data_IF_709062136159
#
_entry.id   IF_709062136159
#
_cell.length_a   1.000
_cell.length_b   1.000
_cell.length_c   1.000
_cell.angle_alpha   90.00
_cell.angle_beta   90.00
_cell.angle_gamma   90.00
#
_symmetry.space_group_name_H-M   'P 1'
#
loop_
_entity.id
_entity.type
_entity.pdbx_description
1 polymer ?
#
# COMPACT_ATOMS: atom_id res chain seq x y z
N UNK A 1 16.98 -26.92 -8.90
CA UNK A 1 17.13 -25.61 -7.78
C UNK A 1 15.42 -25.36 -8.56
N UNK A 2 14.06 -25.48 -7.84
CA UNK A 2 13.17 -25.10 -8.36
C UNK A 2 13.19 -23.14 -8.70
N UNK A 3 12.21 -23.26 -10.06
CA UNK A 3 11.95 -21.97 -10.48
C UNK A 3 10.82 -21.52 -9.88
N UNK A 4 11.72 -20.11 -8.62
CA UNK A 4 10.99 -19.46 -8.50
C UNK A 4 10.14 -18.09 -9.41
N UNK A 5 8.96 -18.83 -9.88
CA UNK A 5 8.12 -18.26 -10.28
C UNK A 5 7.71 -16.63 -9.78
N UNK A 6 7.98 -15.64 -11.19
CA UNK A 6 7.53 -14.76 -10.63
C UNK A 6 6.18 -14.66 -10.28
N UNK A 7 5.63 -14.45 -8.82
CA UNK A 7 3.76 -15.16 -8.99
C UNK A 7 3.61 -13.51 -8.93
N UNK A 8 3.21 -12.75 -9.62
CA UNK A 8 2.04 -11.72 -9.32
C UNK A 8 1.03 -12.89 -9.69
N UNK A 9 0.33 -12.74 -8.90
CA UNK A 9 -0.71 -13.64 -8.91
C UNK A 9 -1.65 -13.44 -10.10
N UNK A 10 -2.18 -14.57 -11.05
CA UNK A 10 -3.52 -14.24 -11.74
C UNK A 10 -4.77 -13.05 -10.75
N UNK A 11 -4.66 -13.07 -9.84
CA UNK A 11 -5.67 -12.66 -9.05
C UNK A 11 -5.63 -11.04 -9.03
N UNK A 12 -4.31 -10.87 -9.32
CA UNK A 12 -4.10 -8.96 -9.00
C UNK A 12 -4.55 -8.19 -10.41
N UNK A 13 -3.89 -9.58 -12.09
CA UNK A 13 -4.16 -8.79 -12.99
C UNK A 13 -6.21 -8.81 -12.91
N UNK A 14 -6.76 -10.05 -12.89
CA UNK A 14 -7.94 -10.25 -12.79
C UNK A 14 -8.75 -9.33 -12.02
N UNK A 15 -8.06 -9.23 -10.49
CA UNK A 15 -9.39 -7.64 -10.27
C UNK A 15 -9.01 -6.66 -10.49
N UNK A 16 -7.58 -5.91 -10.99
CA UNK A 16 -7.72 -4.70 -11.58
C UNK A 16 -8.37 -4.85 -12.83
N UNK A 17 -8.25 -5.59 -13.84
CA UNK A 17 -9.31 -5.64 -15.14
C UNK A 17 -11.12 -5.28 -14.80
N UNK A 18 -11.61 -5.64 -13.36
CA UNK A 18 -12.73 -5.50 -12.60
C UNK A 18 -12.76 -3.99 -12.34
N UNK A 19 -11.85 -3.04 -12.56
CA UNK A 19 -12.17 -1.65 -12.21
C UNK A 19 -12.64 -1.13 -13.17
N UNK A 20 -13.53 0.08 -13.33
CA UNK A 20 -14.23 0.82 -14.32
C UNK A 20 -13.26 1.78 -14.81
N UNK A 21 -11.88 2.07 -14.80
CA UNK A 21 -10.85 3.32 -14.75
C UNK A 21 -9.84 2.57 -15.49
N UNK A 22 -8.81 3.28 -16.12
CA UNK A 22 -7.43 2.74 -16.52
C UNK A 22 -6.56 2.57 -15.22
N UNK A 23 -5.93 2.00 -15.50
CA UNK A 23 -4.73 1.79 -14.56
C UNK A 23 -3.38 1.46 -15.14
N UNK A 24 -2.23 2.23 -14.95
CA UNK A 24 -0.88 1.68 -15.00
C UNK A 24 0.05 1.41 -14.15
N UNK A 25 0.75 0.21 -14.47
CA UNK A 25 0.74 -1.20 -13.62
C UNK A 25 2.29 -1.14 -13.98
N UNK A 26 3.51 -0.55 -12.30
CA UNK A 26 4.81 -0.76 -12.58
C UNK A 26 4.86 -1.45 -11.29
N UNK A 27 5.82 -3.05 -11.62
CA UNK A 27 5.87 -3.47 -10.98
C UNK A 27 7.67 -3.64 -10.32
N UNK A 28 8.09 -3.28 -9.53
CA UNK A 28 9.84 -3.75 -9.38
C UNK A 28 10.12 -4.81 -8.92
N UNK A 29 11.23 -5.44 -9.96
CA UNK A 29 11.93 -6.86 -9.53
C UNK A 29 13.16 -6.62 -9.71
N UNK A 30 13.96 -7.61 -9.39
CA UNK A 30 15.12 -7.81 -9.77
C UNK A 30 15.47 -8.69 -11.19
N UNK A 31 14.43 -8.99 -11.66
CA UNK A 31 14.06 -9.14 -13.14
C UNK A 31 13.69 -8.89 -13.74
N UNK A 32 13.58 -7.63 -14.20
CA UNK A 32 12.48 -6.79 -15.44
C UNK A 32 12.43 -7.63 -16.48
N UNK A 33 13.21 -7.91 -16.79
CA UNK A 33 13.41 -8.68 -18.83
C UNK A 33 12.39 -9.69 -18.85
N UNK A 34 12.52 -11.12 -17.44
CA UNK A 34 11.91 -11.95 -17.64
C UNK A 34 10.65 -11.21 -16.86
N UNK A 35 9.96 -10.76 -16.50
CA UNK A 35 8.62 -10.09 -16.25
C UNK A 35 7.90 -9.83 -16.98
N UNK A 36 8.69 -8.62 -17.78
CA UNK A 36 7.86 -8.08 -19.19
C UNK A 36 7.62 -9.52 -20.06
N UNK A 37 8.37 -10.20 -20.10
CA UNK A 37 8.36 -11.49 -21.07
C UNK A 37 7.01 -12.15 -20.54
N UNK A 38 7.09 -12.23 -19.26
CA UNK A 38 5.62 -12.73 -18.62
C UNK A 38 4.33 -12.12 -19.17
N UNK A 39 4.49 -10.63 -19.51
CA UNK A 39 3.52 -10.22 -19.16
C UNK A 39 3.20 -9.91 -20.84
N UNK A 40 4.17 -10.10 -21.77
CA UNK A 40 4.15 -10.35 -23.21
C UNK A 40 3.28 -11.89 -23.60
N UNK A 41 3.70 -12.65 -22.71
CA UNK A 41 2.75 -14.41 -22.83
C UNK A 41 1.63 -14.16 -22.26
N UNK A 42 1.40 -13.41 -21.21
CA UNK A 42 -0.09 -13.32 -20.48
C UNK A 42 -0.91 -12.16 -21.60
N UNK A 43 -0.53 -11.52 -22.57
CA UNK A 43 -1.11 -10.67 -23.22
C UNK A 43 -1.74 -9.59 -22.43
N UNK A 44 -1.26 -9.34 -21.21
CA UNK A 44 -2.01 -8.35 -20.63
C UNK A 44 -1.34 -6.50 -21.41
N UNK A 45 -2.23 -5.44 -21.10
CA UNK A 45 -2.05 -4.58 -22.05
C UNK A 45 -0.45 -3.57 -21.39
N UNK A 46 -0.03 -2.77 -22.09
CA UNK A 46 1.11 -2.02 -22.40
C UNK A 46 1.11 -1.27 -21.43
N UNK A 47 -0.04 -0.67 -20.48
CA UNK A 47 0.23 -0.11 -19.48
C UNK A 47 1.00 -1.01 -18.08
N UNK A 48 0.86 -2.65 -18.27
CA UNK A 48 1.83 -3.58 -17.64
C UNK A 48 2.98 -3.35 -17.99
N UNK A 49 4.09 -2.35 -17.17
CA UNK A 49 5.38 -2.58 -17.13
C UNK A 49 6.23 -3.52 -15.89
N UNK A 50 7.21 -3.77 -16.45
CA UNK A 50 8.32 -3.87 -15.55
C UNK A 50 9.63 -3.04 -15.10
N UNK A 51 9.89 -2.67 -14.11
CA UNK A 51 11.06 -1.73 -13.41
C UNK A 51 11.97 -2.89 -12.59
N UNK A 52 13.30 -1.67 -12.79
CA UNK A 52 14.55 -2.87 -11.73
C UNK A 52 15.81 -2.66 -12.63
N UNK A 53 16.93 -2.88 -11.93
CA UNK A 53 16.91 -4.01 -10.82
C UNK A 53 16.34 -3.27 -10.07
N UNK A 54 16.40 -3.96 -8.53
CA UNK A 54 16.36 -3.14 -7.26
C UNK A 54 18.17 -3.43 -6.97
N UNK A 55 18.95 -2.38 -6.96
CA UNK A 55 19.86 -2.59 -6.24
C UNK A 55 19.91 -2.99 -5.26
N UNK A 56 21.07 -3.67 -4.65
CA UNK A 56 20.69 -4.41 -2.83
C UNK A 56 20.13 -3.63 -1.57
N UNK A 57 19.08 -3.81 -1.68
CA UNK A 57 18.76 -3.05 -0.89
C UNK A 57 19.44 -3.22 0.95
N UNK A 58 19.90 -2.01 1.71
CA UNK A 58 20.74 -2.75 3.03
C UNK A 58 19.61 -2.63 4.03
N UNK A 59 18.59 -3.15 3.62
CA UNK A 59 17.53 -4.16 4.28
C UNK A 59 15.71 -4.08 3.52
N UNK A 60 15.73 -5.46 3.79
CA UNK A 60 13.86 -5.78 3.45
C UNK A 60 12.92 -4.73 3.31
N UNK A 61 12.73 -3.98 4.57
CA UNK A 61 11.84 -3.32 4.77
C UNK A 61 12.09 -1.58 4.09
N UNK A 62 13.23 -1.50 3.19
CA UNK A 62 13.41 -0.38 2.20
C UNK A 62 13.03 -1.05 0.90
N UNK A 63 11.69 -1.77 1.10
CA UNK A 63 11.12 -2.19 -0.84
C UNK A 63 10.53 -1.02 -0.59
N UNK A 64 9.23 -0.45 0.06
CA UNK A 64 9.01 0.88 -0.12
C UNK A 64 9.49 1.76 -0.93
N UNK A 65 10.96 1.74 -0.41
CA UNK A 65 11.83 3.05 -1.12
C UNK A 65 11.74 3.39 -2.30
N UNK A 66 12.05 2.00 -3.21
CA UNK A 66 12.26 1.73 -4.80
C UNK A 66 11.44 2.24 -5.65
N UNK A 67 9.94 2.63 -4.81
CA UNK A 67 9.29 3.04 -5.68
C UNK A 67 8.98 4.33 -6.20
N UNK A 68 9.62 5.07 -5.28
CA UNK A 68 9.80 6.86 -5.06
C UNK A 68 10.16 7.47 -6.19
N UNK A 69 11.05 7.00 -7.03
CA UNK A 69 11.37 7.96 -8.23
C UNK A 69 10.40 7.78 -9.21
N UNK A 70 9.78 6.40 -9.09
CA UNK A 70 8.41 6.02 -10.17
C UNK A 70 7.35 6.84 -9.83
N UNK A 71 6.94 7.22 -8.63
CA UNK A 71 6.28 8.12 -7.77
C UNK A 71 6.15 9.63 -8.18
N UNK A 72 6.93 9.92 -7.91
CA UNK A 72 7.53 11.15 -8.22
C UNK A 72 7.83 11.25 -9.83
N UNK A 73 7.99 10.98 -10.70
CA UNK A 73 7.73 10.62 -11.90
C UNK A 73 6.10 10.40 -12.52
N UNK A 74 5.59 9.70 -12.02
CA UNK A 74 4.30 9.66 -11.95
C UNK A 74 3.72 10.87 -11.60
N UNK A 75 4.00 11.49 -11.03
CA UNK A 75 3.26 12.71 -10.26
C UNK A 75 3.81 14.14 -11.07
N UNK A 76 4.53 14.08 -11.78
CA UNK A 76 4.87 14.61 -12.46
C UNK A 76 4.47 14.77 -14.21
N UNK A 77 3.48 13.90 -14.23
CA UNK A 77 2.99 14.06 -15.33
C UNK A 77 1.82 14.78 -15.38
N UNK A 78 1.07 14.68 -13.92
CA UNK A 78 0.00 15.18 -14.09
C UNK A 78 -1.40 14.37 -14.32
N UNK A 79 -1.15 13.49 -15.01
CA UNK A 79 -1.99 12.23 -15.37
C UNK A 79 -2.91 11.71 -14.31
N UNK A 80 -2.74 11.60 -13.40
CA UNK A 80 -3.02 11.01 -12.15
C UNK A 80 -3.96 11.32 -11.43
N UNK A 81 -5.38 10.66 -11.34
CA UNK A 81 -6.20 11.24 -9.86
C UNK A 81 -5.90 10.35 -8.58
N UNK A 82 -4.85 9.13 -8.59
CA UNK A 82 -4.55 8.34 -7.44
C UNK A 82 -3.58 7.71 -7.22
N UNK A 83 -2.36 7.26 -6.85
CA UNK A 83 -1.16 6.43 -6.81
C UNK A 83 -1.75 5.81 -5.49
N UNK A 84 -1.26 4.22 -5.85
CA UNK A 84 -1.22 2.95 -5.37
C UNK A 84 0.25 2.50 -5.25
N UNK A 85 0.31 2.10 -4.07
CA UNK A 85 1.52 1.32 -3.52
C UNK A 85 1.46 0.02 -3.02
N UNK A 86 1.27 -1.28 -3.42
CA UNK A 86 1.13 -2.74 -2.87
C UNK A 86 2.02 -3.59 -2.88
N UNK A 87 1.79 -4.60 -2.27
CA UNK A 87 3.18 -5.96 -2.25
C UNK A 87 2.54 -6.58 -3.09
N UNK A 88 2.96 -7.50 -3.72
CA UNK A 88 2.73 -8.53 -4.63
C UNK A 88 2.16 -9.78 -4.34
N UNK A 89 1.57 -10.04 -2.86
CA UNK A 89 0.97 -10.86 -2.13
C UNK A 89 -0.66 -10.04 -2.01
N UNK A 90 -1.03 -9.10 -1.96
CA UNK A 90 -1.71 -7.98 -1.27
C UNK A 90 -2.71 -8.12 -2.52
N UNK A 91 -4.19 -7.76 -1.95
CA UNK A 91 -5.13 -7.66 -2.99
C UNK A 91 -5.63 -6.57 -2.30
N UNK A 92 -6.20 -5.39 -2.96
CA UNK A 92 -7.12 -4.09 -3.27
C UNK A 92 -7.92 -4.24 -4.03
N UNK A 93 -9.31 -4.24 -2.98
CA UNK A 93 -10.41 -4.21 -4.35
C UNK A 93 -11.16 -2.78 -4.73
N UNK A 94 -11.37 -2.87 -5.99
CA UNK A 94 -12.42 -1.42 -6.21
C UNK A 94 -13.45 -1.18 -5.68
N UNK A 95 -14.46 -1.23 -4.28
CA UNK A 95 -14.82 -1.20 -3.44
C UNK A 95 -13.72 -0.38 -2.07
N UNK A 96 -12.90 -1.07 -1.70
CA UNK A 96 -11.91 -0.65 -0.74
C UNK A 96 -11.29 0.77 -1.30
N UNK A 97 -11.07 1.07 -2.35
CA UNK A 97 -10.48 1.94 -3.19
C UNK A 97 -11.51 3.64 -3.30
N UNK A 98 -12.77 3.05 -3.65
CA UNK A 98 -13.81 4.16 -3.74
C UNK A 98 -14.32 3.74 -2.06
N UNK A 99 -14.36 3.39 -1.06
CA UNK A 99 -14.14 3.60 0.51
C UNK A 99 -12.96 4.50 1.18
N UNK A 100 -12.03 4.12 0.44
CA UNK A 100 -10.65 4.83 0.75
C UNK A 100 -11.23 6.58 0.17
N UNK A 101 -10.99 6.65 -1.09
CA UNK A 101 -11.42 8.06 -1.54
C UNK A 101 -12.51 9.25 -0.95
N UNK A 102 -13.51 7.94 -0.81
CA UNK A 102 -15.02 8.74 0.20
C UNK A 102 -14.61 9.14 1.29
N UNK A 103 -13.87 8.42 2.12
CA UNK A 103 -13.45 8.81 3.34
C UNK A 103 -12.62 9.82 3.35
N UNK A 104 -11.00 9.91 2.74
CA UNK A 104 -10.00 10.81 2.52
C UNK A 104 -10.07 12.04 2.02
N UNK A 105 -11.43 12.30 1.17
CA UNK A 105 -11.76 13.30 0.99
C UNK A 105 -12.26 14.41 2.43
N UNK A 106 -12.80 13.80 3.51
CA UNK A 106 -13.12 14.08 4.70
C UNK A 106 -12.08 14.27 5.50
N UNK A 107 -11.58 13.64 5.99
CA UNK A 107 -9.74 13.38 6.46
C UNK A 107 -8.79 14.26 6.20
N UNK A 108 -8.63 14.40 4.65
CA UNK A 108 -7.56 15.07 4.18
C UNK A 108 -7.28 16.62 5.09
N UNK A 109 -8.61 17.36 4.75
CA UNK A 109 -8.68 18.42 5.03
C UNK A 109 -8.38 18.67 6.46
N UNK A 110 -8.89 17.58 7.60
CA UNK A 110 -8.43 17.37 9.17
C UNK A 110 -7.18 17.09 9.19
N UNK A 111 -6.08 16.83 8.37
CA UNK A 111 -4.84 16.68 8.44
C UNK A 111 -4.74 15.10 8.67
N UNK A 112 -6.05 14.53 8.43
CA UNK A 112 -5.51 13.06 8.05
C UNK A 112 -5.25 11.96 7.31
N UNK A 113 -4.90 10.93 7.19
CA UNK A 113 -4.87 10.20 5.71
C UNK A 113 -5.63 9.05 6.53
N UNK A 114 -6.52 8.10 5.44
CA UNK A 114 -7.27 6.92 5.80
C UNK A 114 -6.00 5.88 5.00
N UNK A 115 -6.04 4.75 6.17
CA UNK A 115 -5.15 3.60 5.78
C UNK A 115 -5.89 3.16 5.64
N UNK A 116 -5.43 1.70 5.25
CA UNK A 116 -6.27 0.03 5.07
C UNK A 116 -6.16 -0.34 5.92
N UNK A 117 -6.43 -1.46 6.59
CA UNK A 117 -6.11 -2.64 7.71
C UNK A 117 -5.97 -3.77 6.69
N UNK A 118 -4.99 -4.88 6.54
CA UNK A 118 -4.88 -5.94 6.46
C UNK A 118 -5.22 -6.83 7.03
N UNK A 119 -6.10 -8.08 6.05
CA UNK A 119 -6.42 -9.04 7.33
C UNK A 119 -6.20 -10.32 6.17
N UNK A 120 -5.59 -11.17 7.14
CA UNK A 120 -5.47 -12.85 6.61
C UNK A 120 -6.35 -13.43 7.24
N UNK A 121 -6.74 -14.79 6.42
CA UNK A 121 -7.31 -16.01 7.19
C UNK A 121 -5.93 -16.51 7.93
N UNK A 122 -5.84 -16.84 8.67
CA UNK A 122 -5.07 -17.33 9.52
C UNK A 122 -5.72 -19.36 9.69
N UNK A 123 -4.26 -19.50 9.12
CA UNK A 123 -4.05 -21.10 8.63
C UNK A 123 -4.11 -22.26 10.28
N UNK A 124 -4.64 -21.67 11.38
CA UNK A 124 -4.76 -22.36 12.49
C UNK A 124 -6.30 -22.38 13.05
N UNK A 125 -7.05 -21.57 12.74
CA UNK A 125 -8.33 -21.52 13.07
C UNK A 125 -9.56 -20.69 11.65
N UNK A 126 -8.55 -20.41 10.75
CA UNK A 126 -9.80 -20.01 9.48
C UNK A 126 -10.27 -18.93 9.72
N UNK A 127 -9.83 -18.17 10.43
CA UNK A 127 -10.39 -16.46 11.47
C UNK A 127 -9.70 -15.62 10.62
N UNK A 128 -10.73 -14.47 10.03
CA UNK A 128 -9.56 -13.31 9.68
C UNK A 128 -9.28 -12.73 10.75
N UNK A 129 -8.48 -12.51 10.53
CA UNK A 129 -7.12 -12.01 11.77
C UNK A 129 -6.37 -10.09 11.19
N UNK A 130 -6.66 -9.57 11.63
CA UNK A 130 -6.16 -8.04 11.74
C UNK A 130 -4.21 -8.29 11.88
N UNK A 131 -3.84 -7.82 10.95
CA UNK A 131 -1.92 -8.57 10.45
C UNK A 131 -1.18 -6.85 10.99
N UNK A 132 -2.01 -5.55 10.74
CA UNK A 132 -1.15 -4.50 11.14
C UNK A 132 -1.01 -3.59 12.38
N UNK A 133 -1.78 -4.68 13.24
CA UNK A 133 -1.76 -4.28 14.84
C UNK A 133 -1.37 -5.49 15.63
N UNK A 134 0.16 -4.44 16.38
CA UNK A 134 1.29 -4.92 17.08
C UNK A 134 1.32 -4.62 18.50
N UNK A 135 -0.06 -4.44 18.67
CA UNK A 135 -0.55 -4.39 20.44
C UNK A 135 -1.87 -4.37 20.19
N UNK A 136 -3.00 -4.61 21.46
CA UNK A 136 -4.51 -5.09 21.68
C UNK A 136 -4.82 -3.61 21.77
N UNK A 137 -6.04 -3.08 20.97
CA UNK A 137 -6.28 -1.63 21.30
C UNK A 137 -7.70 -1.90 22.00
N UNK A 138 -7.94 -1.30 23.42
CA UNK A 138 -9.46 -1.60 23.92
C UNK A 138 -9.69 -0.60 23.73
N UNK A 139 -10.71 -0.50 22.75
CA UNK A 139 -11.56 0.60 21.93
C UNK A 139 -12.23 1.81 23.03
N UNK A 140 -12.75 0.54 24.38
CA UNK A 140 -13.16 1.67 25.03
C UNK A 140 -12.64 3.18 25.63
N UNK A 141 -11.43 2.76 26.17
CA UNK A 141 -10.52 3.63 26.77
C UNK A 141 -9.11 4.42 25.87
N UNK A 142 -9.31 3.79 24.47
CA UNK A 142 -8.79 4.46 23.51
C UNK A 142 -8.74 5.70 23.56
N UNK A 143 -7.54 6.49 23.34
CA UNK A 143 -7.91 8.11 23.28
C UNK A 143 -7.53 8.80 21.77
N UNK A 144 -7.34 7.47 20.91
CA UNK A 144 -6.98 8.01 19.52
C UNK A 144 -7.99 7.66 18.27
N UNK A 145 -8.92 8.49 18.91
CA UNK A 145 -9.98 7.95 17.73
C UNK A 145 -10.77 9.56 17.32
N UNK A 146 -11.56 9.66 16.40
CA UNK A 146 -11.85 10.65 15.60
C UNK A 146 -13.30 10.47 15.38
N UNK A 147 -13.86 10.91 15.53
CA UNK A 147 -15.83 11.15 15.63
C UNK A 147 -15.50 12.33 14.11
N UNK A 148 -16.59 11.95 13.30
CA UNK A 148 -16.90 13.00 12.24
C UNK A 148 -17.73 12.90 11.64
N UNK A 149 -19.19 13.91 11.99
CA UNK A 149 -19.98 14.13 11.60
C UNK A 149 -20.20 14.75 10.32
N UNK A 150 -20.95 14.45 9.34
CA UNK A 150 -20.66 14.54 7.86
C UNK A 150 -22.42 14.47 7.87
N UNK A 151 -22.71 15.93 7.48
CA UNK A 151 -24.35 16.48 7.23
C UNK A 151 -25.08 15.07 6.24
N UNK A 152 -24.38 14.63 5.66
CA UNK A 152 -24.90 13.88 4.77
C UNK A 152 -25.01 11.87 4.84
N UNK A 153 -24.36 12.07 5.99
CA UNK A 153 -23.99 10.70 6.35
C UNK A 153 -24.46 10.29 7.95
N UNK A 154 -24.34 9.02 7.85
CA UNK A 154 -23.92 8.55 9.57
C UNK A 154 -23.02 8.85 10.53
N UNK A 155 -22.76 9.27 11.29
CA UNK A 155 -21.59 9.62 11.90
C UNK A 155 -20.31 8.67 11.33
N UNK A 156 -19.36 8.70 11.26
CA UNK A 156 -18.16 7.96 10.76
C UNK A 156 -17.48 8.07 12.62
N UNK A 157 -16.17 7.06 12.58
CA UNK A 157 -15.61 6.78 13.50
C UNK A 157 -14.42 6.22 13.13
N UNK A 158 -12.95 6.67 13.59
CA UNK A 158 -11.57 6.90 12.84
C UNK A 158 -10.82 6.78 14.24
N UNK A 159 -9.89 5.26 14.12
CA UNK A 159 -9.39 5.00 14.62
C UNK A 159 -7.68 4.81 14.59
N UNK A 160 -6.28 5.72 14.87
CA UNK A 160 -5.27 5.51 14.67
C UNK A 160 -4.12 4.45 15.19
N UNK A 161 -4.48 3.85 15.07
CA UNK A 161 -3.50 2.39 15.93
C UNK A 161 -1.92 2.77 16.11
N UNK A 162 -1.63 2.62 17.19
CA UNK A 162 -0.34 2.75 17.40
C UNK A 162 1.12 1.81 16.67
N UNK A 163 1.27 2.73 16.28
CA UNK A 163 2.58 2.26 14.94
C UNK A 163 2.19 1.45 13.77
N UNK A 164 1.47 1.57 13.41
CA UNK A 164 0.55 1.08 12.46
C UNK A 164 1.36 0.39 11.00
N UNK A 165 1.80 -0.95 10.70
CA UNK A 165 2.53 -1.04 9.29
C UNK A 165 1.30 -0.96 8.46
N UNK A 166 2.12 -0.06 7.79
CA UNK A 166 1.59 0.21 6.45
C UNK A 166 2.03 -0.06 5.04
N UNK A 167 1.54 -1.46 4.79
CA UNK A 167 1.78 -1.85 3.32
C UNK A 167 1.23 -1.54 2.12
N UNK A 168 0.26 -1.19 2.22
CA UNK A 168 -1.09 -0.56 1.43
C UNK A 168 -0.43 0.98 1.42
N UNK A 169 -0.48 1.61 0.36
CA UNK A 169 -0.20 3.11 0.66
C UNK A 169 -1.36 3.54 -0.76
N UNK A 170 -2.05 4.13 -0.28
CA UNK A 170 -2.89 5.10 -1.63
C UNK A 170 -2.88 6.72 -1.08
N UNK A 171 -2.77 7.87 -2.29
CA UNK A 171 -2.39 9.12 -2.09
C UNK A 171 -3.43 9.38 -3.45
N UNK A 172 -4.02 10.77 -2.95
CA UNK A 172 -4.42 11.81 -4.45
C UNK A 172 -3.05 12.35 -4.77
N UNK A 173 -3.01 13.22 -5.85
CA UNK A 173 -1.72 14.04 -6.19
C UNK A 173 -1.52 14.80 -5.06
N UNK A 174 -2.31 15.55 -4.52
CA UNK A 174 -2.01 16.48 -3.69
C UNK A 174 -1.19 15.95 -2.00
N UNK A 175 -1.77 14.67 -1.62
CA UNK A 175 -1.63 13.83 -0.56
C UNK A 175 -0.32 13.09 -1.15
N UNK A 176 0.25 13.07 -2.23
CA UNK A 176 1.45 12.36 -2.33
C UNK A 176 2.53 13.85 -2.94
N UNK A 177 2.18 14.62 -3.11
CA UNK A 177 3.04 15.62 -3.23
C UNK A 177 3.73 16.55 -1.96
N UNK A 178 2.62 16.69 -1.13
CA UNK A 178 3.08 16.35 0.43
C UNK A 178 4.01 16.01 0.99
N UNK A 179 3.45 14.21 0.68
CA UNK A 179 4.66 13.06 1.21
C UNK A 179 6.41 13.61 0.58
N UNK A 180 6.35 13.82 -0.77
CA UNK A 180 7.37 13.75 -1.37
C UNK A 180 8.36 14.92 -1.16
N UNK A 181 7.56 16.15 -0.14
CA UNK A 181 8.19 17.62 0.43
C UNK A 181 8.37 17.16 2.01
N UNK A 182 7.46 16.03 2.55
CA UNK A 182 8.21 15.42 3.89
C UNK A 182 9.16 15.29 4.23
N UNK A 183 10.10 15.39 5.58
CA UNK A 183 11.09 14.60 5.83
C UNK A 183 10.89 13.54 5.68
N UNK A 184 10.10 12.75 5.99
CA UNK A 184 9.81 10.68 5.56
C UNK A 184 10.52 10.35 4.26
N UNK A 185 10.11 11.39 2.97
CA UNK A 185 10.69 11.56 1.67
C UNK A 185 12.26 11.28 1.51
N UNK A 186 13.13 11.96 2.36
CA UNK A 186 14.72 11.48 1.98
C UNK A 186 15.01 10.63 3.58
N UNK A 187 14.59 11.18 4.34
CA UNK A 187 15.26 10.26 5.61
C UNK A 187 14.76 8.40 5.34
N UNK A 188 16.07 7.66 5.25
CA UNK A 188 16.22 6.75 5.32
C UNK A 188 16.30 6.35 6.65
N UNK A 189 14.66 6.12 7.37
CA UNK A 189 15.07 6.19 8.96
C UNK A 189 15.24 4.67 9.07
N UNK A 190 16.30 4.38 9.50
CA UNK A 190 16.54 2.98 9.75
C UNK A 190 15.56 2.85 10.61
N UNK A 191 14.42 2.12 10.68
CA UNK A 191 13.20 1.41 12.13
C UNK A 191 14.10 0.09 12.57
N UNK A 192 15.64 0.34 13.17
CA UNK A 192 16.10 -0.88 12.77
C UNK A 192 16.60 -1.14 14.68
N UNK A 193 16.38 -0.59 15.47
CA UNK A 193 16.30 -1.07 16.89
C UNK A 193 14.93 -1.28 17.18
N UNK A 194 13.86 -0.78 16.83
CA UNK A 194 12.49 -1.47 17.90
C UNK A 194 12.21 -2.27 17.31
N UNK A 195 11.74 -2.48 15.66
CA UNK A 195 11.11 -3.88 14.96
C UNK A 195 12.35 -4.89 15.30
N UNK A 196 13.55 -4.86 15.04
CA UNK A 196 14.20 -6.54 15.53
C UNK A 196 14.93 -6.53 17.36
N UNK A 197 14.26 -5.92 17.91
CA UNK A 197 14.36 -6.14 19.20
C UNK A 197 12.99 -6.95 19.78
N UNK A 198 12.03 -6.48 19.25
CA UNK A 198 10.91 -7.10 19.56
C UNK A 198 10.22 -8.52 19.00
N UNK A 199 10.89 -8.83 17.42
CA UNK A 199 10.40 -10.25 16.54
C UNK A 199 10.97 -11.12 17.04
N UNK A 200 12.66 -10.56 17.31
CA UNK A 200 13.89 -11.78 17.36
C UNK A 200 14.17 -12.04 19.28
N UNK A 201 13.57 -11.28 20.37
CA UNK A 201 13.84 -11.88 21.26
C UNK A 201 12.83 -13.17 22.01
N UNK A 202 12.39 -13.56 21.37
CA UNK A 202 11.86 -14.97 22.11
C UNK A 202 12.42 -16.25 21.55
#
# INVERSE_FOLDING_TARGET
MAANSLNIKPRVVEELATWPTEVDVRVVTEKPERLQQTFIAWQLPASFTAAGPIHELPHPFELAWVHRDLMQAALATGQYTAFIYLEDDMRLTWDSLISWATDQAVLEPLGFQRQFYRTEIAPWDGKQWLFDALQHVHLATYERKLDVGVQTRAHQHYIQLPEPYSAVFVASPTLLARFIKSPFWSKRVGVHRALHDLVYAT
#
